data_IF_936102020416
#
_entry.id   IF_936102020416
#
_cell.length_a   1.000
_cell.length_b   1.000
_cell.length_c   1.000
_cell.angle_alpha   90.00
_cell.angle_beta   90.00
_cell.angle_gamma   90.00
#
_symmetry.space_group_name_H-M   'P 1'
#
loop_
_entity.id
_entity.type
_entity.pdbx_description
1 polymer ?
#
# COMPACT_ATOMS: atom_id res chain seq x y z
N UNK A 1 15.12 -4.03 36.26
CA UNK A 1 15.28 -5.79 36.25
C UNK A 1 14.01 -6.09 35.39
N UNK A 2 12.97 -5.93 36.01
CA UNK A 2 11.68 -6.65 35.73
C UNK A 2 11.19 -7.02 33.80
N UNK A 3 11.56 -6.44 33.25
CA UNK A 3 11.31 -5.94 31.65
C UNK A 3 12.40 -7.04 30.58
N UNK A 4 13.58 -7.37 31.28
CA UNK A 4 14.81 -7.51 30.76
C UNK A 4 14.36 -9.43 31.02
N UNK A 5 13.67 -9.95 31.89
CA UNK A 5 13.60 -11.03 32.21
C UNK A 5 12.41 -11.58 31.13
N UNK A 6 11.66 -10.76 31.30
CA UNK A 6 9.94 -11.03 30.10
C UNK A 6 10.96 -11.02 28.30
N UNK A 7 11.48 -10.19 28.38
CA UNK A 7 12.15 -10.48 27.01
C UNK A 7 13.05 -11.56 26.47
N UNK A 8 13.72 -12.05 27.54
CA UNK A 8 14.34 -13.12 27.70
C UNK A 8 13.57 -14.65 27.65
N UNK A 9 12.34 -14.76 28.21
CA UNK A 9 11.05 -15.80 28.53
C UNK A 9 10.92 -15.98 26.98
N UNK A 10 10.39 -14.53 26.49
CA UNK A 10 9.58 -14.28 25.19
C UNK A 10 10.95 -14.88 24.29
N UNK A 11 12.36 -14.90 24.08
CA UNK A 11 13.51 -15.60 22.90
C UNK A 11 12.89 -17.00 23.77
N UNK A 12 13.24 -17.52 24.76
CA UNK A 12 13.13 -18.88 24.97
C UNK A 12 11.54 -19.44 24.58
N UNK A 13 10.48 -18.78 24.68
CA UNK A 13 9.68 -19.26 23.94
C UNK A 13 9.43 -19.62 22.62
N UNK A 14 10.31 -18.71 21.76
CA UNK A 14 10.87 -18.97 20.54
C UNK A 14 11.30 -20.15 19.67
N UNK A 15 12.26 -20.73 20.72
CA UNK A 15 13.69 -21.72 20.60
C UNK A 15 12.49 -23.05 20.65
N UNK A 16 11.39 -23.31 21.29
CA UNK A 16 10.65 -24.60 20.99
C UNK A 16 10.11 -24.76 19.73
N UNK A 17 10.39 -24.45 18.67
CA UNK A 17 10.19 -24.71 17.35
C UNK A 17 11.14 -26.25 17.41
N UNK A 18 10.53 -26.55 18.31
CA UNK A 18 11.12 -28.79 18.75
C UNK A 18 12.21 -29.09 16.92
N UNK A 19 13.16 -28.77 16.68
CA UNK A 19 13.70 -29.73 15.59
C UNK A 19 12.92 -30.98 15.78
N UNK A 20 12.04 -31.61 15.40
CA UNK A 20 11.64 -32.76 14.99
C UNK A 20 12.67 -33.48 14.11
N UNK A 21 13.42 -34.19 14.87
CA UNK A 21 14.39 -34.97 14.30
C UNK A 21 13.96 -36.21 13.18
N UNK A 22 14.75 -36.21 11.96
CA UNK A 22 14.43 -37.01 11.17
C UNK A 22 14.22 -38.09 12.25
N UNK A 23 14.52 -39.40 12.59
CA UNK A 23 14.04 -40.57 13.27
C UNK A 23 12.54 -40.26 13.81
N UNK A 24 12.41 -39.14 14.37
CA UNK A 24 10.97 -38.86 15.07
C UNK A 24 10.20 -38.61 14.17
N UNK A 25 10.19 -37.78 13.18
CA UNK A 25 9.43 -37.94 11.90
C UNK A 25 9.33 -39.40 10.83
N UNK A 26 10.18 -40.05 10.76
CA UNK A 26 9.93 -41.00 10.54
C UNK A 26 8.85 -41.90 11.18
N UNK A 27 8.97 -42.24 12.63
CA UNK A 27 8.48 -43.04 13.58
C UNK A 27 6.80 -42.76 13.66
N UNK A 28 6.88 -41.38 13.36
CA UNK A 28 5.53 -40.49 12.96
C UNK A 28 4.71 -40.59 11.65
N UNK A 29 5.38 -40.56 10.32
CA UNK A 29 5.43 -41.68 9.01
C UNK A 29 5.22 -43.29 8.94
N UNK A 30 5.62 -44.34 10.19
CA UNK A 30 5.52 -45.21 10.60
C UNK A 30 3.75 -45.50 10.99
N UNK A 31 4.02 -44.84 12.14
CA UNK A 31 2.23 -44.82 13.01
C UNK A 31 0.88 -44.27 11.72
N UNK A 32 1.33 -43.46 10.83
CA UNK A 32 0.36 -43.01 10.14
C UNK A 32 0.34 -43.70 8.52
N UNK A 33 1.52 -44.76 8.26
CA UNK A 33 1.15 -45.73 7.78
C UNK A 33 0.12 -47.05 8.25
N UNK A 34 0.28 -47.56 9.30
CA UNK A 34 -0.25 -48.33 9.98
C UNK A 34 -1.41 -47.92 10.36
N UNK A 35 -2.04 -46.95 9.92
CA UNK A 35 -3.25 -46.60 10.47
C UNK A 35 -3.94 -46.17 9.21
N UNK A 36 -3.12 -47.01 7.85
CA UNK A 36 -3.53 -46.80 6.15
C UNK A 36 -3.93 -45.31 6.02
N UNK A 37 -2.99 -44.21 6.80
CA UNK A 37 -3.04 -42.73 6.70
C UNK A 37 -2.06 -42.58 5.33
N UNK A 38 -2.05 -42.66 4.01
CA UNK A 38 -0.70 -43.07 3.37
C UNK A 38 -0.33 -41.34 2.80
N UNK A 39 -1.60 -40.55 2.81
CA UNK A 39 -1.10 -38.97 2.12
C UNK A 39 -0.58 -38.28 3.41
N UNK A 40 -0.27 -38.97 5.04
CA UNK A 40 0.04 -37.93 5.80
C UNK A 40 1.47 -39.03 6.05
N UNK A 41 1.94 -40.28 5.96
CA UNK A 41 2.96 -41.30 5.88
C UNK A 41 4.14 -40.38 4.87
N UNK A 42 3.45 -40.29 3.46
CA UNK A 42 3.67 -39.77 2.83
C UNK A 42 4.95 -38.26 2.83
N UNK A 43 3.50 -37.29 3.65
CA UNK A 43 4.06 -35.81 4.01
C UNK A 43 5.34 -36.02 4.99
N UNK A 44 4.80 -36.72 6.05
CA UNK A 44 6.13 -37.39 7.07
C UNK A 44 7.53 -37.84 6.83
N UNK A 45 7.31 -38.41 5.76
CA UNK A 45 8.67 -39.07 5.11
C UNK A 45 9.49 -38.08 4.19
N UNK A 46 8.68 -37.42 3.42
CA UNK A 46 9.36 -36.02 2.71
C UNK A 46 9.86 -35.04 3.70
N UNK A 47 9.51 -34.73 4.60
CA UNK A 47 9.67 -33.44 5.76
C UNK A 47 10.67 -34.84 6.16
N UNK A 48 11.16 -35.50 6.58
CA UNK A 48 12.00 -36.56 7.16
C UNK A 48 13.23 -36.76 6.05
N UNK A 49 13.18 -36.44 4.94
CA UNK A 49 13.83 -36.63 3.66
C UNK A 49 14.70 -35.57 3.30
N UNK A 50 13.38 -34.14 3.59
CA UNK A 50 14.12 -32.87 3.18
C UNK A 50 15.24 -32.29 4.72
N UNK A 51 15.52 -33.13 5.71
CA UNK A 51 16.14 -33.19 6.30
C UNK A 51 17.87 -33.85 6.66
N UNK A 52 17.19 -34.98 6.07
CA UNK A 52 18.64 -36.32 5.86
C UNK A 52 17.91 -36.99 4.45
N UNK A 53 18.06 -36.79 3.25
CA UNK A 53 18.26 -37.33 2.05
C UNK A 53 18.58 -38.70 1.74
N UNK A 54 19.38 -39.44 2.55
CA UNK A 54 20.28 -40.47 2.33
C UNK A 54 19.42 -41.65 3.73
N UNK A 55 18.55 -40.87 4.37
CA UNK A 55 17.70 -41.53 5.26
C UNK A 55 16.76 -42.96 4.85
N UNK A 56 17.77 -43.90 5.14
CA UNK A 56 17.35 -45.56 4.66
C UNK A 56 15.63 -45.41 5.09
N UNK A 57 15.79 -45.53 6.09
CA UNK A 57 14.47 -45.84 6.81
C UNK A 57 13.08 -44.72 6.44
N UNK A 58 13.10 -43.45 5.50
CA UNK A 58 12.38 -42.69 5.58
C UNK A 58 12.00 -43.27 4.00
N UNK A 59 13.07 -43.63 3.36
CA UNK A 59 13.21 -43.94 1.82
C UNK A 59 12.40 -45.39 2.03
N UNK A 60 12.42 -45.90 2.58
CA UNK A 60 11.54 -47.32 2.67
C UNK A 60 10.03 -47.13 3.13
N UNK A 61 9.67 -46.28 4.01
CA UNK A 61 8.56 -45.63 4.35
C UNK A 61 7.83 -45.32 3.12
N UNK A 62 8.48 -44.09 2.75
CA UNK A 62 8.06 -43.23 1.53
C UNK A 62 7.41 -43.86 0.15
N UNK A 63 8.92 -44.97 0.11
CA UNK A 63 8.17 -46.12 -1.09
C UNK A 63 6.85 -47.14 -0.77
N UNK A 64 7.08 -47.50 0.44
CA UNK A 64 5.59 -48.37 0.61
C UNK A 64 4.15 -47.40 1.04
N UNK A 65 4.19 -46.81 1.60
CA UNK A 65 3.25 -45.38 1.80
C UNK A 65 3.19 -44.89 0.02
N UNK A 66 4.13 -44.54 -0.36
CA UNK A 66 3.64 -43.63 -1.84
C UNK A 66 3.34 -44.49 -2.98
N UNK A 67 3.88 -45.60 -3.15
CA UNK A 67 3.22 -46.76 -4.21
C UNK A 67 1.64 -47.18 -3.65
N UNK A 68 1.37 -47.23 -2.37
CA UNK A 68 -0.21 -47.66 -2.10
C UNK A 68 -0.94 -46.54 -2.59
N UNK A 69 -0.56 -45.43 -2.03
CA UNK A 69 -1.38 -43.85 -2.32
C UNK A 69 -1.42 -43.81 -4.11
N UNK A 70 -0.04 -44.27 -4.92
CA UNK A 70 -0.40 -44.45 -6.45
C UNK A 70 -1.37 -45.00 -6.47
N UNK A 71 -0.82 -46.18 -5.95
CA UNK A 71 -2.21 -47.25 -6.54
C UNK A 71 -4.04 -47.22 -6.28
N UNK A 72 -4.05 -46.65 -5.49
CA UNK A 72 -5.32 -45.74 -5.16
C UNK A 72 -5.97 -45.15 -5.91
N UNK A 73 -4.71 -43.90 -6.74
CA UNK A 73 -5.16 -43.52 -7.25
C UNK A 73 -5.60 -43.77 -8.79
N UNK A 74 -4.63 -44.85 -9.37
CA UNK A 74 -4.66 -45.64 -10.85
C UNK A 74 -5.98 -46.43 -10.30
N UNK A 75 -6.28 -46.79 -8.95
CA UNK A 75 -7.42 -47.86 -9.04
C UNK A 75 -9.04 -46.69 -9.20
N UNK A 76 -8.81 -45.08 -8.58
CA UNK A 76 -9.88 -44.38 -8.95
C UNK A 76 -9.68 -43.86 -10.45
N UNK A 77 -8.39 -44.15 -10.92
CA UNK A 77 -8.67 -43.90 -12.43
C UNK A 77 -9.07 -44.47 -13.53
N UNK A 78 -8.83 -45.83 -12.92
CA UNK A 78 -9.82 -46.82 -13.89
C UNK A 78 -11.29 -47.14 -13.58
N UNK A 79 -11.92 -46.61 -12.04
CA UNK A 79 -13.41 -46.77 -11.49
C UNK A 79 -13.84 -45.81 -12.34
N UNK A 80 -12.96 -44.30 -12.20
CA UNK A 80 -14.15 -43.26 -13.35
C UNK A 80 -13.67 -43.13 -14.41
N UNK A 81 -12.78 -43.59 -15.48
CA UNK A 81 -12.97 -44.08 -16.58
C UNK A 81 -14.13 -45.20 -17.11
N UNK A 82 -14.14 -46.18 -16.43
CA UNK A 82 -15.12 -46.98 -16.70
C UNK A 82 -16.74 -46.66 -16.19
N UNK A 83 -16.99 -45.44 -16.02
CA UNK A 83 -18.21 -45.08 -15.55
C UNK A 83 -18.32 -43.58 -16.34
N UNK A 84 -17.68 -43.12 -17.09
CA UNK A 84 -17.24 -42.06 -18.05
C UNK A 84 -17.41 -40.61 -17.91
N UNK A 85 -16.54 -40.78 -16.61
CA UNK A 85 -15.97 -39.73 -15.72
C UNK A 85 -14.83 -39.60 -16.38
N UNK A 86 -14.64 -38.87 -17.59
CA UNK A 86 -13.32 -39.03 -18.26
C UNK A 86 -12.21 -37.66 -17.62
N UNK A 87 -12.46 -36.39 -16.91
CA UNK A 87 -11.91 -35.66 -16.91
C UNK A 87 -11.34 -36.00 -14.98
N UNK A 88 -12.29 -36.84 -14.51
CA UNK A 88 -11.77 -36.92 -13.20
C UNK A 88 -10.61 -38.18 -13.31
N UNK A 89 -10.99 -38.95 -13.97
CA UNK A 89 -10.38 -40.04 -14.35
C UNK A 89 -8.74 -39.64 -14.65
N UNK A 90 -8.47 -38.79 -15.71
CA UNK A 90 -7.75 -37.82 -16.60
C UNK A 90 -6.68 -37.33 -14.67
N UNK A 91 -7.13 -36.66 -14.24
CA UNK A 91 -7.17 -36.14 -12.80
C UNK A 91 -6.31 -37.08 -11.55
N UNK A 92 -6.51 -38.00 -11.40
CA UNK A 92 -6.03 -39.46 -10.39
C UNK A 92 -4.80 -39.67 -11.01
N UNK A 93 -5.00 -39.98 -12.61
CA UNK A 93 -3.74 -40.60 -13.04
C UNK A 93 -2.68 -39.32 -12.73
N UNK A 94 -3.10 -38.10 -13.29
CA UNK A 94 -2.07 -36.82 -13.09
C UNK A 94 -1.43 -36.80 -11.48
N UNK A 95 -2.36 -37.03 -10.35
CA UNK A 95 -1.91 -37.43 -9.28
C UNK A 95 -0.93 -38.19 -8.59
N UNK A 96 -1.25 -39.84 -9.40
CA UNK A 96 -0.59 -40.61 -9.09
C UNK A 96 1.02 -40.46 -9.78
N UNK A 97 0.94 -39.52 -11.08
CA UNK A 97 2.62 -39.60 -11.67
C UNK A 97 2.86 -38.20 -11.03
N UNK A 98 2.49 -37.08 -10.59
CA UNK A 98 2.79 -36.29 -9.45
C UNK A 98 3.51 -36.81 -8.79
N UNK A 99 3.16 -37.71 -7.64
CA UNK A 99 3.01 -38.15 -6.10
C UNK A 99 4.67 -39.10 -6.59
N UNK A 100 4.76 -40.11 -8.04
CA UNK A 100 5.68 -40.51 -8.39
C UNK A 100 6.76 -39.87 -8.84
N UNK A 101 6.91 -38.55 -9.57
CA UNK A 101 8.19 -37.46 -9.84
C UNK A 101 8.32 -37.06 -8.71
N UNK A 102 7.84 -36.62 -7.69
CA UNK A 102 8.14 -36.15 -6.38
C UNK A 102 8.85 -36.84 -5.49
N UNK A 103 8.08 -38.74 -5.51
CA UNK A 103 9.40 -38.97 -5.09
C UNK A 103 10.51 -39.57 -5.90
N UNK A 104 10.58 -39.59 -7.25
CA UNK A 104 12.16 -39.95 -7.35
C UNK A 104 12.92 -38.95 -7.50
N UNK A 105 12.53 -37.68 -7.28
CA UNK A 105 13.61 -36.00 -6.59
C UNK A 105 14.09 -36.73 -5.35
N UNK A 106 13.77 -37.39 -5.05
CA UNK A 106 13.84 -38.26 -3.62
C UNK A 106 14.84 -39.32 -3.34
N UNK A 107 15.08 -39.61 -5.02
CA UNK A 107 15.78 -41.25 -5.08
C UNK A 107 14.96 -42.22 -5.12
N UNK A 108 13.66 -42.21 -4.78
CA UNK A 108 12.72 -43.25 -4.32
C UNK A 108 11.92 -43.34 -5.33
N UNK A 109 11.90 -44.80 -6.54
CA UNK A 109 11.12 -44.96 -7.74
C UNK A 109 9.82 -45.47 -7.01
N UNK A 110 8.57 -45.18 -7.60
CA UNK A 110 7.45 -45.60 -8.28
C UNK A 110 6.73 -46.13 -8.63
N UNK A 111 6.27 -47.56 -8.79
CA UNK A 111 6.17 -48.21 -10.47
C UNK A 111 4.41 -48.03 -10.70
N UNK A 112 4.47 -46.98 -12.21
CA UNK A 112 3.29 -46.96 -12.74
C UNK A 112 3.54 -47.91 -13.61
N UNK A 113 2.55 -49.14 -14.10
CA UNK A 113 2.64 -49.43 -15.54
C UNK A 113 2.33 -49.00 -16.96
N UNK A 114 3.40 -49.52 -17.73
CA UNK A 114 3.22 -48.59 -19.59
C UNK A 114 1.59 -49.05 -19.61
N UNK A 115 0.73 -49.36 -19.40
CA UNK A 115 -0.80 -49.93 -19.50
C UNK A 115 -1.30 -48.41 -19.10
N UNK A 116 -1.59 -48.27 -17.98
CA UNK A 116 -1.98 -46.96 -17.58
C UNK A 116 -1.28 -45.77 -18.11
N UNK A 117 -0.08 -45.67 -18.25
CA UNK A 117 -0.08 -44.67 -19.34
C UNK A 117 -0.56 -44.29 -20.64
N UNK A 118 -0.49 -45.64 -21.45
CA UNK A 118 -0.99 -45.57 -22.29
C UNK A 118 -2.33 -45.38 -22.47
N UNK A 119 -3.60 -45.80 -21.51
CA UNK A 119 -4.79 -45.54 -21.01
C UNK A 119 -4.91 -44.05 -20.99
N UNK A 120 -4.51 -43.51 -19.99
CA UNK A 120 -4.16 -42.01 -20.03
C UNK A 120 -3.90 -41.19 -21.24
N UNK A 121 -3.20 -41.19 -22.10
CA UNK A 121 -2.74 -40.84 -23.05
C UNK A 121 -3.99 -40.97 -23.85
N UNK A 122 -4.51 -41.86 -24.60
CA UNK A 122 -5.64 -42.19 -25.07
C UNK A 122 -6.54 -41.47 -24.62
N UNK A 123 -7.18 -41.50 -23.35
CA UNK A 123 -7.96 -41.01 -22.85
C UNK A 123 -8.42 -39.33 -22.74
N UNK A 124 -7.13 -38.97 -22.44
CA UNK A 124 -6.37 -37.56 -22.63
C UNK A 124 -6.66 -37.27 -24.06
N UNK A 125 -6.08 -37.77 -24.60
CA UNK A 125 -6.22 -37.02 -26.71
C UNK A 125 -7.67 -37.08 -26.83
N UNK A 126 -8.83 -38.01 -26.50
CA UNK A 126 -10.29 -38.15 -26.87
C UNK A 126 -10.79 -36.96 -25.81
N UNK A 127 -10.64 -36.87 -24.57
CA UNK A 127 -11.23 -36.01 -23.21
C UNK A 127 -10.68 -34.04 -24.44
N UNK A 128 -9.60 -34.27 -24.64
CA UNK A 128 -9.07 -32.47 -25.13
C UNK A 128 -9.51 -32.58 -26.83
N UNK A 129 -9.88 -33.47 -27.31
CA UNK A 129 -10.64 -33.13 -28.78
C UNK A 129 -12.29 -32.81 -28.48
N UNK A 130 -12.90 -33.78 -27.91
CA UNK A 130 -14.17 -33.15 -27.04
C UNK A 130 -14.26 -31.90 -26.77
N UNK A 131 -13.08 -31.68 -25.71
CA UNK A 131 -13.43 -30.20 -24.99
C UNK A 131 -13.14 -28.81 -26.36
N UNK A 132 -12.20 -29.14 -26.88
CA UNK A 132 -11.87 -28.38 -27.92
C UNK A 132 -13.10 -27.97 -29.01
N UNK A 133 -14.07 -29.40 -29.75
CA UNK A 133 -15.56 -29.10 -29.78
C UNK A 133 -16.37 -28.11 -29.04
N UNK A 134 -16.04 -28.11 -27.82
CA UNK A 134 -17.53 -27.74 -26.91
C UNK A 134 -16.69 -26.34 -26.51
N UNK A 135 -15.27 -26.00 -26.56
CA UNK A 135 -14.93 -24.67 -26.46
C UNK A 135 -15.33 -24.01 -27.35
N UNK A 136 -14.97 -24.37 -28.95
CA UNK A 136 -15.52 -23.31 -30.16
C UNK A 136 -17.05 -23.46 -30.01
N UNK A 137 -17.82 -24.19 -29.73
CA UNK A 137 -19.22 -23.67 -29.36
C UNK A 137 -19.36 -22.82 -28.56
N UNK A 138 -18.70 -22.87 -27.54
CA UNK A 138 -19.00 -21.91 -26.46
C UNK A 138 -18.97 -20.24 -26.97
N UNK A 139 -17.27 -20.47 -27.79
CA UNK A 139 -17.39 -19.24 -28.52
C UNK A 139 -18.32 -18.87 -29.51
N UNK A 140 -18.46 -19.68 -30.27
CA UNK A 140 -19.79 -19.28 -31.42
C UNK A 140 -20.95 -18.81 -30.72
N UNK A 141 -21.36 -19.15 -29.45
CA UNK A 141 -22.80 -18.95 -28.35
C UNK A 141 -22.17 -17.78 -27.47
N UNK A 142 -20.65 -17.38 -27.34
CA UNK A 142 -20.55 -15.43 -27.29
C UNK A 142 -20.12 -15.75 -25.24
N UNK A 143 -20.09 -17.35 -24.89
CA UNK A 143 -19.97 -18.01 -23.71
C UNK A 143 -18.83 -17.75 -23.44
N UNK A 144 -18.50 -16.42 -23.19
CA UNK A 144 -16.57 -16.41 -23.40
C UNK A 144 -16.10 -16.71 -22.14
N UNK A 145 -16.23 -16.70 -21.12
CA UNK A 145 -15.74 -16.70 -19.72
C UNK A 145 -15.71 -18.48 -19.50
N UNK A 146 -16.91 -19.57 -19.95
CA UNK A 146 -17.02 -20.86 -20.42
C UNK A 146 -15.73 -21.32 -21.06
N UNK A 147 -16.09 -20.87 -22.26
CA UNK A 147 -14.85 -21.16 -23.24
C UNK A 147 -13.64 -20.64 -22.79
N UNK A 148 -13.06 -19.44 -21.80
CA UNK A 148 -11.65 -19.43 -21.85
C UNK A 148 -11.53 -20.37 -20.82
N UNK A 149 -12.36 -20.91 -19.98
CA UNK A 149 -11.91 -22.00 -18.57
C UNK A 149 -11.86 -23.05 -19.18
N UNK A 150 -12.39 -23.74 -20.77
CA UNK A 150 -12.80 -24.80 -21.59
C UNK A 150 -10.69 -25.08 -22.27
N UNK A 151 -10.55 -23.89 -23.20
CA UNK A 151 -9.38 -23.96 -23.36
C UNK A 151 -8.12 -23.62 -22.59
N UNK A 152 -8.34 -22.77 -21.26
CA UNK A 152 -7.23 -23.04 -20.27
C UNK A 152 -7.23 -24.17 -19.81
N UNK A 153 -8.21 -25.07 -19.41
CA UNK A 153 -8.30 -27.14 -19.37
C UNK A 153 -7.30 -27.75 -20.21
N UNK A 154 -7.67 -27.45 -21.25
CA UNK A 154 -7.07 -27.99 -22.78
C UNK A 154 -5.35 -27.91 -22.86
N UNK A 155 -5.09 -26.57 -22.39
CA UNK A 155 -3.71 -26.28 -22.34
C UNK A 155 -2.72 -26.64 -21.16
N UNK A 156 -3.51 -27.13 -20.41
CA UNK A 156 -3.06 -27.55 -18.82
C UNK A 156 -3.14 -28.95 -19.45
N UNK A 157 -3.54 -29.57 -19.44
CA UNK A 157 -3.21 -31.33 -20.28
C UNK A 157 -2.67 -31.53 -21.45
N UNK A 158 -2.87 -30.56 -22.10
CA UNK A 158 -1.92 -30.96 -23.49
C UNK A 158 -1.45 -29.15 -23.46
N UNK A 159 -0.22 -29.17 -23.70
CA UNK A 159 0.06 -27.69 -24.26
C UNK A 159 0.69 -27.67 -25.72
N UNK A 160 0.22 -26.46 -26.03
CA UNK A 160 0.15 -26.75 -27.73
C UNK A 160 -0.56 -27.55 -28.59
N UNK A 161 -1.80 -27.63 -28.16
CA UNK A 161 -3.05 -28.30 -28.82
C UNK A 161 -3.01 -27.30 -29.98
N UNK A 162 -3.37 -27.54 -31.07
CA UNK A 162 -3.87 -27.03 -32.60
C UNK A 162 -3.64 -25.33 -32.26
N UNK A 163 -4.69 -24.74 -32.12
CA UNK A 163 -4.50 -23.25 -31.50
C UNK A 163 -5.33 -22.81 -30.40
N UNK A 164 -4.92 -23.24 -29.60
CA UNK A 164 -5.78 -23.23 -28.16
C UNK A 164 -5.77 -21.73 -27.61
N UNK A 165 -4.31 -22.15 -27.63
CA UNK A 165 -3.45 -20.50 -26.89
C UNK A 165 -4.32 -18.76 -28.05
N UNK A 166 -4.29 -19.09 -29.05
CA UNK A 166 -4.87 -18.31 -29.84
C UNK A 166 -6.68 -17.96 -29.09
N UNK A 167 -7.33 -19.30 -29.27
CA UNK A 167 -8.75 -19.62 -28.85
C UNK A 167 -8.67 -19.14 -27.65
N UNK A 168 -8.11 -19.39 -27.05
CA UNK A 168 -7.51 -18.60 -24.65
C UNK A 168 -7.66 -17.10 -25.06
N UNK A 169 -7.40 -16.76 -26.01
CA UNK A 169 -6.82 -15.31 -25.87
C UNK A 169 -7.78 -14.29 -26.51
N UNK A 170 -8.66 -14.93 -27.42
CA UNK A 170 -10.05 -14.48 -27.93
C UNK A 170 -11.05 -14.77 -27.00
N UNK A 171 -11.16 -15.61 -25.78
CA UNK A 171 -11.56 -15.72 -25.16
C UNK A 171 -11.77 -14.85 -24.05
N UNK A 172 -10.75 -14.96 -23.73
CA UNK A 172 -10.19 -13.62 -22.36
C UNK A 172 -10.39 -12.41 -23.09
N UNK A 173 -10.00 -11.90 -24.02
CA UNK A 173 -9.65 -10.41 -24.87
C UNK A 173 -11.26 -9.69 -25.47
N UNK A 174 -11.93 -10.85 -26.03
CA UNK A 174 -13.22 -10.46 -27.11
C UNK A 174 -13.83 -9.19 -26.56
N UNK A 175 -14.32 -10.39 -24.91
CA UNK A 175 -15.66 -9.43 -24.12
C UNK A 175 -15.09 -8.09 -23.59
N UNK A 176 -14.00 -7.80 -23.46
CA UNK A 176 -13.14 -6.46 -22.82
C UNK A 176 -13.08 -5.46 -23.93
N UNK A 177 -12.69 -6.13 -25.16
CA UNK A 177 -12.34 -5.20 -26.19
C UNK A 177 -13.65 -4.75 -26.50
N UNK A 178 -14.93 -5.90 -27.27
CA UNK A 178 -15.98 -5.15 -27.24
C UNK A 178 -16.77 -4.23 -25.76
N UNK A 179 -16.61 -4.12 -25.05
CA UNK A 179 -16.58 -3.39 -24.17
C UNK A 179 -16.20 -1.81 -24.14
N UNK A 180 -14.71 -2.29 -24.94
CA UNK A 180 -13.81 -0.75 -24.49
C UNK A 180 -14.59 -0.06 -25.70
N UNK A 181 -15.02 -0.78 -27.25
CA UNK A 181 -15.12 -0.20 -28.53
C UNK A 181 -16.86 0.43 -27.81
N UNK A 182 -17.79 -0.16 -27.50
CA UNK A 182 -18.93 0.64 -26.35
C UNK A 182 -18.69 1.94 -26.14
N UNK A 183 -17.88 2.15 -24.82
CA UNK A 183 -17.39 3.03 -24.37
C UNK A 183 -17.15 3.93 -25.44
N UNK A 184 -16.09 3.51 -26.51
CA UNK A 184 -15.38 4.61 -26.90
C UNK A 184 -16.56 5.30 -28.04
N UNK A 185 -17.27 4.22 -28.55
CA UNK A 185 -18.81 4.96 -29.41
C UNK A 185 -19.79 6.01 -28.51
N UNK A 186 -20.15 5.59 -27.22
CA UNK A 186 -20.16 7.16 -26.22
C UNK A 186 -19.29 7.82 -25.68
N UNK A 187 -18.45 8.47 -26.33
CA UNK A 187 -16.99 8.90 -25.75
C UNK A 187 -16.74 8.91 -24.87
N UNK A 188 -16.89 7.95 -23.90
CA UNK A 188 -16.02 7.27 -22.35
C UNK A 188 -15.01 7.00 -22.50
N UNK A 189 -13.91 8.10 -23.43
CA UNK A 189 -12.49 7.61 -23.62
C UNK A 189 -12.06 7.33 -22.53
N UNK A 190 -12.05 7.19 -21.57
CA UNK A 190 -11.05 7.33 -19.90
C UNK A 190 -11.61 5.81 -19.59
N UNK A 191 -12.83 5.08 -19.58
CA UNK A 191 -13.39 4.11 -19.51
C UNK A 191 -13.40 2.99 -20.45
N UNK A 192 -12.96 3.75 -22.08
CA UNK A 192 -12.40 2.64 -23.11
C UNK A 192 -11.08 2.66 -22.62
N UNK A 193 -10.39 3.22 -22.33
CA UNK A 193 -8.79 3.10 -21.93
C UNK A 193 -8.83 2.32 -21.06
N UNK A 194 -9.42 2.22 -19.85
CA UNK A 194 -9.31 1.54 -18.62
C UNK A 194 -9.73 -0.33 -19.14
N UNK A 195 -10.58 -0.11 -20.21
CA UNK A 195 -10.87 -1.66 -20.62
C UNK A 195 -9.62 -2.25 -21.53
N UNK A 196 -9.29 -1.40 -22.61
CA UNK A 196 -8.64 -1.95 -23.33
C UNK A 196 -6.76 -1.98 -22.64
N UNK A 197 -6.58 -1.03 -21.43
CA UNK A 197 -5.22 -1.43 -20.49
C UNK A 197 -5.51 -2.94 -20.34
N UNK A 198 -6.70 -4.11 -20.24
CA UNK A 198 -6.87 -5.51 -19.66
C UNK A 198 -6.29 -6.36 -20.88
N UNK A 199 -6.17 -5.32 -21.97
CA UNK A 199 -6.15 -6.85 -23.23
C UNK A 199 -4.40 -6.56 -23.60
N UNK A 200 -4.00 -7.45 -24.28
CA UNK A 200 -3.18 -7.24 -25.13
C UNK A 200 -2.69 -6.48 -26.21
N UNK A 201 -1.50 -5.38 -26.11
CA UNK A 201 -1.38 -4.40 -27.03
C UNK A 201 -1.21 -4.91 -28.81
N UNK A 202 -1.01 -6.18 -28.78
CA UNK A 202 -1.00 -7.10 -29.92
C UNK A 202 -2.78 -7.52 -30.53
N UNK A 203 -3.89 -7.37 -29.42
CA UNK A 203 -4.61 -7.79 -29.87
C UNK A 203 -5.46 -6.65 -31.22
N UNK A 204 -5.71 -7.50 -31.84
CA UNK A 204 -6.66 -6.14 -32.99
C UNK A 204 -5.89 -5.15 -33.06
N UNK A 205 -6.44 -3.84 -33.09
CA UNK A 205 -6.01 -2.48 -33.54
C UNK A 205 -6.18 -2.05 -31.55
N UNK A 206 -6.27 -2.89 -30.36
CA UNK A 206 -6.03 -1.77 -29.30
C UNK A 206 -4.66 -1.18 -29.11
N UNK A 207 -3.86 -1.20 -29.20
CA UNK A 207 -2.46 -0.36 -28.97
C UNK A 207 -3.25 0.87 -29.78
N UNK A 208 -3.40 0.46 -31.14
CA UNK A 208 -4.33 2.37 -31.84
C UNK A 208 -5.50 3.22 -31.00
N UNK A 209 -6.19 2.10 -30.74
CA UNK A 209 -7.54 2.57 -30.45
C UNK A 209 -7.08 3.25 -28.47
N UNK A 210 -6.31 2.65 -28.09
CA UNK A 210 -5.97 3.11 -26.58
C UNK A 210 -5.29 4.16 -26.18
N UNK A 211 -4.24 4.52 -27.50
CA UNK A 211 -3.65 5.56 -27.75
C UNK A 211 -4.61 6.94 -28.01
N UNK A 212 -5.15 6.67 -28.97
CA UNK A 212 -6.65 7.58 -29.46
C UNK A 212 -7.82 7.96 -27.71
N UNK A 213 -7.88 6.76 -27.34
CA UNK A 213 -9.15 7.15 -25.96
C UNK A 213 -7.80 8.18 -25.40
N UNK A 214 -6.39 7.71 -25.12
CA UNK A 214 -6.09 8.57 -24.11
C UNK A 214 -5.52 10.05 -24.69
N UNK A 215 -5.33 10.75 -26.04
CA UNK A 215 -5.56 11.87 -26.40
C UNK A 215 -6.98 12.49 -26.34
N UNK A 216 -8.02 12.08 -26.81
CA UNK A 216 -9.24 12.21 -27.07
C UNK A 216 -9.69 12.55 -25.23
N UNK A 217 -9.50 11.90 -24.13
CA UNK A 217 -10.04 11.69 -22.70
C UNK A 217 -8.63 12.95 -22.18
N UNK A 218 -8.13 13.09 -22.55
CA UNK A 218 -6.67 14.13 -22.19
C UNK A 218 -7.13 15.17 -21.89
N UNK A 219 -6.82 15.96 -20.53
CA UNK A 219 -7.36 17.22 -19.93
C UNK A 219 -5.89 17.92 -19.64
N UNK A 220 -5.76 18.83 -20.75
CA UNK A 220 -4.42 19.68 -20.49
C UNK A 220 -4.53 20.79 -20.04
N UNK A 221 -4.03 21.14 -18.95
CA UNK A 221 -4.64 22.26 -17.62
C UNK A 221 -3.73 23.45 -17.68
N UNK A 222 -4.17 25.00 -17.93
CA UNK A 222 -3.29 25.86 -18.07
C UNK A 222 -3.39 26.34 -16.64
N UNK A 223 -2.45 26.90 -16.30
CA UNK A 223 -2.35 28.03 -15.20
C UNK A 223 -2.92 29.54 -15.20
N UNK A 224 -3.48 30.48 -14.86
CA UNK A 224 -3.73 31.72 -14.92
C UNK A 224 -2.65 32.24 -13.55
N UNK A 225 -2.51 33.25 -13.32
CA UNK A 225 -1.77 33.95 -12.05
C UNK A 225 -2.90 33.98 -11.09
N UNK A 226 -3.31 33.72 -9.86
CA UNK A 226 -4.10 33.50 -8.52
C UNK A 226 -4.18 35.12 -8.35
N UNK A 227 -5.53 35.13 -7.78
CA UNK A 227 -5.84 36.22 -7.59
C UNK A 227 -5.55 35.85 -5.63
N UNK A 228 -5.84 37.41 -4.84
CA UNK A 228 -5.43 37.48 -3.79
C UNK A 228 -6.23 38.52 -3.28
N UNK A 229 -7.11 38.63 -2.91
CA UNK A 229 -8.18 39.14 -1.62
C UNK A 229 -8.00 39.39 -0.34
N UNK A 230 -6.81 39.14 0.19
CA UNK A 230 -6.02 39.26 1.25
C UNK A 230 -5.08 40.44 1.61
N UNK A 231 -4.66 40.62 2.42
CA UNK A 231 -3.61 41.57 3.30
C UNK A 231 -2.38 40.42 3.01
N UNK A 232 -2.23 39.58 3.33
CA UNK A 232 -0.95 38.20 2.94
C UNK A 232 -0.71 37.99 1.37
N UNK A 233 0.84 38.88 1.40
CA UNK A 233 1.56 39.27 0.09
C UNK A 233 2.00 37.60 -0.42
N UNK A 234 1.71 37.33 -1.23
CA UNK A 234 2.50 35.71 -2.28
C UNK A 234 2.20 34.72 -1.89
N UNK A 235 1.11 35.03 -0.83
CA UNK A 235 0.08 33.49 -0.34
C UNK A 235 -0.24 33.11 -1.88
N UNK A 236 -0.69 33.54 -2.45
CA UNK A 236 -1.97 33.33 -3.74
C UNK A 236 -0.36 32.02 -4.61
N UNK A 237 0.74 33.44 -4.58
CA UNK A 237 1.70 32.47 -5.90
C UNK A 237 2.35 31.10 -5.14
N UNK A 238 2.61 31.05 -3.60
CA UNK A 238 2.74 30.06 -2.77
C UNK A 238 1.90 28.62 -3.41
N UNK A 239 1.02 28.90 -2.85
CA UNK A 239 -0.24 28.10 -3.71
C UNK A 239 -0.19 27.68 -4.92
N UNK A 240 -0.12 28.62 -5.68
CA UNK A 240 -0.22 27.95 -6.98
C UNK A 240 1.21 27.38 -7.62
N UNK A 241 2.42 27.94 -7.04
CA UNK A 241 3.74 26.80 -7.49
C UNK A 241 3.88 25.80 -6.61
N UNK A 242 3.30 26.09 -5.67
CA UNK A 242 3.23 24.25 -5.17
C UNK A 242 1.69 23.17 -5.67
N UNK A 243 0.65 23.67 -6.01
CA UNK A 243 0.16 23.11 -6.81
C UNK A 243 0.10 22.76 -8.41
N UNK A 244 0.76 23.50 -9.09
CA UNK A 244 1.96 23.08 -10.12
C UNK A 244 2.59 22.03 -10.17
N UNK A 245 3.43 21.92 -9.35
CA UNK A 245 4.65 20.92 -8.58
C UNK A 245 4.00 19.72 -8.08
N UNK A 246 2.44 19.72 -7.54
CA UNK A 246 1.96 18.25 -7.32
C UNK A 246 1.63 18.01 -8.22
N UNK A 247 0.43 18.91 -9.52
CA UNK A 247 -0.47 18.23 -10.22
C UNK A 247 0.84 17.85 -11.53
N UNK A 248 2.00 18.04 -11.63
CA UNK A 248 3.32 17.61 -12.63
C UNK A 248 3.71 16.18 -11.82
N UNK A 249 3.75 16.13 -10.65
CA UNK A 249 3.67 14.55 -10.15
C UNK A 249 2.76 13.77 -10.38
N UNK A 250 1.43 14.05 -10.80
CA UNK A 250 0.86 13.21 -10.94
C UNK A 250 0.82 11.96 -11.60
N UNK A 251 0.54 10.60 -11.69
CA UNK A 251 0.71 9.60 -11.97
C UNK A 251 -0.83 9.46 -12.86
N UNK A 252 -1.18 10.56 -13.65
CA UNK A 252 -2.44 10.33 -14.03
C UNK A 252 -1.92 10.42 -15.53
N UNK A 253 -2.50 9.15 -16.27
CA UNK A 253 -2.09 9.54 -17.90
C UNK A 253 -3.37 10.93 -18.88
N UNK A 254 -4.24 11.00 -17.70
CA UNK A 254 -5.22 12.12 -18.47
C UNK A 254 -5.34 13.17 -18.35
N UNK A 255 -4.25 13.89 -16.94
CA UNK A 255 -3.83 15.13 -16.92
C UNK A 255 -2.37 15.30 -17.16
N UNK A 256 -2.71 16.57 -17.93
CA UNK A 256 -0.97 17.22 -18.60
C UNK A 256 -1.33 18.56 -17.76
N UNK A 257 0.00 19.41 -17.23
CA UNK A 257 -0.15 20.48 -17.34
C UNK A 257 1.23 21.36 -18.43
N UNK A 258 0.40 22.67 -18.33
CA UNK A 258 1.29 23.39 -19.18
C UNK A 258 1.46 24.63 -18.50
N UNK A 259 3.02 24.95 -18.29
CA UNK A 259 3.27 26.29 -17.95
C UNK A 259 2.79 27.66 -19.04
N UNK A 260 2.04 28.24 -18.31
CA UNK A 260 1.78 29.44 -19.78
C UNK A 260 2.84 30.97 -19.78
N UNK A 261 3.67 30.43 -18.20
CA UNK A 261 4.88 31.87 -18.38
C UNK A 261 6.01 31.57 -19.39
N UNK A 262 5.67 30.36 -19.91
CA UNK A 262 6.59 30.31 -20.80
C UNK A 262 5.93 30.28 -22.41
N UNK A 263 5.24 30.49 -22.57
CA UNK A 263 4.06 30.88 -23.81
C UNK A 263 4.58 31.25 -24.94
N UNK A 264 4.77 32.77 -24.46
CA UNK A 264 5.36 33.63 -25.08
C UNK A 264 6.78 33.51 -25.46
N UNK A 265 7.61 32.84 -25.33
CA UNK A 265 9.29 32.01 -25.61
C UNK A 265 8.64 30.81 -26.53
N UNK A 266 8.22 30.26 -26.27
CA UNK A 266 7.88 28.87 -27.22
C UNK A 266 6.51 29.58 -28.81
N UNK A 267 6.04 30.68 -28.62
CA UNK A 267 5.89 30.93 -29.62
C UNK A 267 6.78 31.72 -30.64
N UNK A 268 8.04 32.67 -29.82
CA UNK A 268 8.75 33.03 -30.52
C UNK A 268 9.64 32.22 -31.14
N UNK A 269 10.00 31.24 -30.40
CA UNK A 269 10.77 30.05 -30.43
C UNK A 269 10.55 29.25 -31.94
N UNK A 270 9.12 29.38 -31.88
CA UNK A 270 8.43 28.77 -33.53
C UNK A 270 8.19 29.33 -34.43
N UNK A 271 8.14 31.12 -33.89
CA UNK A 271 8.31 32.08 -35.51
C UNK A 271 9.82 32.22 -35.79
N UNK A 272 10.53 32.02 -34.89
CA UNK A 272 11.81 31.25 -35.58
C UNK A 272 11.98 30.39 -36.14
N UNK A 273 11.39 28.88 -35.99
CA UNK A 273 11.64 27.86 -36.78
C UNK A 273 10.70 27.78 -38.03
N UNK A 274 9.55 28.57 -38.21
CA UNK A 274 8.87 29.21 -38.92
C UNK A 274 9.66 29.87 -40.14
N UNK A 275 10.34 30.87 -39.96
CA UNK A 275 11.03 31.70 -40.22
C UNK A 275 12.48 31.40 -41.06
N UNK A 276 13.01 29.90 -41.07
CA UNK A 276 13.82 28.97 -41.97
C UNK A 276 15.13 29.34 -40.96
N UNK A 277 15.24 29.97 -40.15
CA UNK A 277 16.58 30.21 -39.16
C UNK A 277 17.32 28.83 -38.67
N UNK A 278 16.31 28.15 -38.50
CA UNK A 278 16.74 26.52 -37.32
C UNK A 278 16.57 25.88 -38.47
N UNK A 279 16.67 24.49 -38.14
CA UNK A 279 17.10 23.01 -39.05
C UNK A 279 16.07 22.51 -39.27
N UNK A 280 15.73 21.67 -40.33
CA UNK A 280 14.37 20.73 -40.34
C UNK A 280 13.83 20.25 -39.29
N UNK A 281 14.75 19.58 -38.45
CA UNK A 281 13.98 18.98 -37.38
C UNK A 281 13.28 19.25 -36.20
N UNK A 282 13.41 20.91 -36.26
CA UNK A 282 12.97 21.62 -35.29
C UNK A 282 11.70 22.25 -35.46
N UNK A 283 11.44 22.55 -37.29
CA UNK A 283 10.51 22.70 -37.40
C UNK A 283 9.18 22.02 -37.85
N UNK A 284 9.62 20.82 -38.36
CA UNK A 284 8.60 19.64 -37.91
C UNK A 284 7.73 19.38 -36.31
N UNK A 285 8.76 20.16 -35.27
CA UNK A 285 7.94 19.92 -34.04
C UNK A 285 7.42 21.22 -34.04
N UNK A 286 7.44 22.19 -34.38
CA UNK A 286 6.84 23.63 -34.17
C UNK A 286 5.08 23.39 -34.77
N UNK A 287 4.76 22.40 -35.22
CA UNK A 287 3.16 22.40 -35.54
C UNK A 287 2.31 21.80 -34.53
N UNK A 288 2.81 21.61 -33.35
CA UNK A 288 1.58 21.08 -31.86
C UNK A 288 1.70 21.85 -30.61
N UNK A 289 1.68 23.06 -30.66
CA UNK A 289 0.80 23.98 -29.60
C UNK A 289 -0.01 23.02 -29.39
N UNK A 290 0.19 22.13 -28.27
CA UNK A 290 -1.13 21.78 -27.48
C UNK A 290 -1.91 23.16 -26.40
N UNK A 291 -3.41 23.64 -27.10
CA UNK A 291 -3.86 24.25 -26.00
C UNK A 291 -3.99 23.67 -24.72
N UNK A 292 -4.19 24.46 -23.81
CA UNK A 292 -4.96 24.21 -22.83
C UNK A 292 -6.00 24.10 -23.24
N UNK A 293 -6.83 22.88 -22.64
CA UNK A 293 -8.18 22.37 -23.11
C UNK A 293 -9.43 22.87 -21.63
N UNK A 294 -8.42 23.36 -20.81
CA UNK A 294 -8.76 23.83 -19.16
C UNK A 294 -7.99 24.84 -18.71
N UNK A 295 -8.60 25.72 -17.86
CA UNK A 295 -7.79 26.75 -17.11
C UNK A 295 -8.10 26.74 -15.92
N UNK A 296 -7.27 26.30 -15.13
CA UNK A 296 -6.96 26.85 -13.91
C UNK A 296 -6.73 27.89 -13.28
N UNK A 297 -7.90 28.80 -12.32
CA UNK A 297 -7.88 29.58 -11.66
C UNK A 297 -8.08 29.80 -9.84
N UNK A 298 -7.08 30.30 -9.27
CA UNK A 298 -7.08 30.50 -7.88
C UNK A 298 -7.60 31.96 -7.40
N UNK A 299 -8.15 32.12 -5.72
CA UNK A 299 -8.31 32.91 -4.94
C UNK A 299 -8.13 32.96 -3.78
N UNK A 300 -7.28 33.60 -3.25
CA UNK A 300 -7.00 33.49 -1.59
C UNK A 300 -7.72 34.63 -0.98
N UNK A 301 -9.33 33.97 -0.64
CA UNK A 301 -10.26 34.59 0.25
C UNK A 301 -10.15 34.97 1.57
N UNK A 302 -9.45 33.90 2.17
CA UNK A 302 -9.11 34.51 3.87
C UNK A 302 -7.65 34.14 3.86
N UNK A 303 -6.96 35.19 4.79
CA UNK A 303 -6.02 34.77 5.40
C UNK A 303 -6.27 35.50 7.06
N UNK A 304 -6.39 34.93 7.84
CA UNK A 304 -5.86 34.96 8.97
C UNK A 304 -4.86 34.68 10.04
N UNK A 305 -3.85 35.39 10.99
CA UNK A 305 -2.73 34.93 11.26
C UNK A 305 -2.62 35.42 13.18
N UNK A 306 -2.26 34.37 13.88
CA UNK A 306 -2.87 34.73 15.41
C UNK A 306 -1.30 34.34 16.04
N UNK A 307 -0.65 35.17 16.83
CA UNK A 307 0.60 34.73 17.29
C UNK A 307 0.79 35.73 18.33
N UNK A 308 0.76 34.03 19.37
CA UNK A 308 0.58 34.83 21.17
C UNK A 308 2.18 34.87 20.96
N UNK A 309 2.33 35.99 21.98
CA UNK A 309 3.65 36.06 22.62
C UNK A 309 3.53 35.23 23.38
N UNK A 310 4.73 34.61 23.93
CA UNK A 310 5.08 33.69 25.09
C UNK A 310 4.77 34.29 26.52
N UNK A 311 3.81 33.66 27.28
CA UNK A 311 3.50 34.06 28.23
C UNK A 311 4.11 33.50 29.13
N UNK A 312 3.97 34.13 30.57
CA UNK A 312 4.74 33.50 31.57
C UNK A 312 4.22 33.52 32.78
N UNK A 313 3.78 31.91 33.16
CA UNK A 313 3.17 32.17 34.53
C UNK A 313 4.55 31.94 35.68
N UNK A 314 4.34 32.53 37.00
CA UNK A 314 5.11 31.85 38.16
C UNK A 314 4.37 30.62 38.88
N UNK A 315 4.72 29.75 38.95
CA UNK A 315 3.93 28.37 39.82
C UNK A 315 4.96 28.52 41.07
N UNK A 316 4.31 27.43 41.58
CA UNK A 316 4.85 27.00 43.09
C UNK A 316 4.96 25.62 43.08
N UNK A 317 6.00 25.11 43.78
CA UNK A 317 6.25 23.27 43.88
C UNK A 317 7.09 23.30 45.01
N UNK A 318 7.79 22.10 45.25
CA UNK A 318 8.11 21.47 46.25
C UNK A 318 9.36 21.20 46.03
N UNK A 319 10.68 21.07 46.43
CA UNK A 319 11.94 20.47 46.10
C UNK A 319 12.13 19.39 47.00
N UNK A 320 12.21 18.41 46.88
CA UNK A 320 12.63 17.27 47.66
C UNK A 320 13.81 17.05 47.32
N UNK A 321 14.25 16.88 48.59
CA UNK A 321 15.67 16.59 49.71
C UNK A 321 15.77 15.61 50.37
N UNK A 322 16.94 14.70 50.30
CA UNK A 322 16.90 13.46 50.96
C UNK A 322 18.00 13.53 51.90
N UNK A 323 17.87 13.64 52.97
CA UNK A 323 18.68 14.20 54.38
C UNK A 323 18.95 12.54 55.21
N UNK A 324 20.32 12.40 55.25
CA UNK A 324 20.76 11.03 55.72
C UNK A 324 20.99 11.54 57.13
N UNK A 325 20.30 10.73 57.90
CA UNK A 325 20.25 10.66 59.34
C UNK A 325 20.78 9.43 60.00
N UNK A 326 20.88 9.70 61.59
CA UNK A 326 21.70 8.02 62.28
C UNK A 326 20.88 8.29 63.15
N UNK A 327 20.66 6.86 63.38
CA UNK A 327 19.29 6.27 64.60
C UNK A 327 20.73 5.89 65.28
N UNK A 328 20.61 6.47 66.29
CA UNK A 328 21.59 5.58 67.85
C UNK A 328 21.22 4.05 68.21
N UNK A 329 20.01 3.65 67.76
CA UNK A 329 19.32 2.42 68.71
C UNK A 329 19.66 1.36 67.56
N UNK A 330 19.74 1.79 66.23
CA UNK A 330 19.93 0.52 65.01
C UNK A 330 20.90 0.64 64.42
N UNK A 331 22.04 1.78 65.13
CA UNK A 331 23.50 1.97 64.75
C UNK A 331 23.43 2.02 63.05
N UNK A 332 22.32 2.67 62.02
CA UNK A 332 21.86 2.65 60.87
C UNK A 332 21.74 4.06 60.55
N UNK A 333 22.32 4.51 59.60
CA UNK A 333 22.31 5.85 58.37
C UNK A 333 20.61 5.45 57.90
N UNK A 334 19.59 6.34 58.03
CA UNK A 334 18.61 6.05 57.17
C UNK A 334 18.28 7.56 56.60
N UNK A 335 17.64 7.51 55.22
CA UNK A 335 17.38 8.98 54.53
C UNK A 335 15.86 9.23 55.02
N UNK A 336 15.43 10.99 55.14
CA UNK A 336 13.94 10.80 55.15
C UNK A 336 14.08 12.30 54.17
N UNK A 337 12.80 12.18 53.78
CA UNK A 337 12.21 12.94 52.81
C UNK A 337 12.06 14.52 53.17
N UNK A 338 12.68 15.70 52.91
CA UNK A 338 12.25 17.46 53.20
C UNK A 338 12.21 17.91 52.50
N UNK A 339 11.00 18.84 52.15
CA UNK A 339 10.57 19.66 50.83
C UNK A 339 10.98 21.36 50.94
N UNK A 340 11.57 21.98 50.72
CA UNK A 340 11.72 22.98 50.48
C UNK A 340 10.71 23.90 49.33
N UNK A 341 10.34 25.06 49.54
CA UNK A 341 9.34 25.53 49.14
C UNK A 341 10.49 26.27 47.54
N UNK A 342 9.69 26.34 46.39
CA UNK A 342 10.11 26.71 45.05
C UNK A 342 9.35 27.39 44.33
N UNK A 343 9.97 28.14 43.38
CA UNK A 343 9.01 28.78 42.51
C UNK A 343 9.29 28.20 41.09
N UNK A 344 8.86 27.98 40.06
CA UNK A 344 9.16 27.64 38.45
C UNK A 344 8.58 28.23 37.77
N UNK A 345 9.30 28.38 36.53
CA UNK A 345 8.01 29.68 35.20
C UNK A 345 7.39 28.88 34.27
N UNK A 346 6.55 28.27 33.88
CA UNK A 346 5.74 28.07 32.71
C UNK A 346 5.10 28.68 32.03
N UNK A 347 5.81 28.49 30.53
CA UNK A 347 5.54 29.07 29.32
C UNK A 347 4.71 28.67 28.70
N UNK A 348 3.73 29.08 27.75
CA UNK A 348 2.64 29.25 27.22
C UNK A 348 2.89 29.80 25.88
N UNK A 349 2.39 29.47 24.46
CA UNK A 349 2.13 30.09 23.64
C UNK A 349 1.85 29.25 22.56
N UNK A 350 1.42 30.31 21.27
CA UNK A 350 0.91 29.71 20.25
C UNK A 350 0.77 30.53 19.24
N UNK A 351 0.88 29.85 17.69
CA UNK A 351 0.78 30.51 17.00
C UNK A 351 -0.57 29.43 15.86
N UNK A 352 -0.61 30.44 15.28
CA UNK A 352 -1.96 29.55 14.72
C UNK A 352 -2.06 30.77 12.88
N UNK A 353 -2.37 29.76 11.49
CA UNK A 353 -2.50 30.23 10.87
C UNK A 353 -4.51 29.75 10.26
N UNK A 354 -5.10 30.18 9.54
CA UNK A 354 -6.39 30.02 9.06
C UNK A 354 -6.18 30.48 7.51
N UNK A 355 -6.52 29.40 6.51
CA UNK A 355 -6.27 29.77 4.91
C UNK A 355 -7.25 29.30 4.59
N UNK A 356 -8.61 30.39 3.59
CA UNK A 356 -9.48 29.81 2.82
C UNK A 356 -9.43 30.59 1.27
N UNK A 357 -9.27 29.43 0.03
CA UNK A 357 -8.78 29.29 -1.16
C UNK A 357 -9.49 28.74 -1.91
N UNK A 358 -10.32 29.33 -2.64
CA UNK A 358 -11.09 29.23 -3.85
C UNK A 358 -10.60 28.83 -5.05
N UNK A 359 -11.06 27.72 -6.00
CA UNK A 359 -10.09 27.20 -6.91
C UNK A 359 -11.15 26.99 -8.10
N UNK A 360 -11.08 26.93 -9.14
CA UNK A 360 -12.25 26.94 -10.35
C UNK A 360 -11.14 26.29 -11.80
N UNK A 361 -11.93 25.25 -11.92
CA UNK A 361 -11.32 24.90 -13.20
C UNK A 361 -12.11 24.63 -14.16
N UNK A 362 -11.93 25.67 -15.19
CA UNK A 362 -12.78 26.27 -16.42
C UNK A 362 -12.49 25.67 -17.98
N UNK A 363 -13.28 24.68 -18.93
CA UNK A 363 -12.80 24.38 -20.39
C UNK A 363 -13.09 25.44 -21.35
N UNK A 364 -11.94 25.71 -21.84
CA UNK A 364 -11.70 26.35 -23.01
C UNK A 364 -12.79 26.38 -24.11
N UNK A 365 -13.06 25.59 -24.59
CA UNK A 365 -13.50 25.15 -25.38
C UNK A 365 -15.27 25.54 -24.99
N UNK A 366 -15.71 25.48 -24.27
CA UNK A 366 -17.22 25.63 -23.91
C UNK A 366 -17.49 26.75 -23.01
N UNK A 367 -16.26 27.02 -22.09
CA UNK A 367 -16.23 28.29 -20.97
C UNK A 367 -17.56 27.48 -19.51
N UNK A 368 -17.61 26.41 -19.70
CA UNK A 368 -17.94 25.47 -18.62
C UNK A 368 -16.91 25.04 -17.32
N UNK A 369 -17.96 25.39 -16.25
CA UNK A 369 -17.07 24.90 -14.74
C UNK A 369 -16.87 23.84 -14.81
N UNK A 370 -15.85 23.17 -14.89
CA UNK A 370 -15.87 21.48 -14.86
C UNK A 370 -15.46 20.84 -13.34
N UNK A 371 -14.77 22.02 -12.50
CA UNK A 371 -14.50 21.71 -11.38
C UNK A 371 -14.33 23.49 -10.18
N UNK A 372 -15.07 22.93 -9.10
CA UNK A 372 -14.84 24.50 -8.31
C UNK A 372 -15.08 23.98 -7.25
N UNK A 373 -14.12 25.08 -6.20
CA UNK A 373 -14.32 24.63 -4.83
C UNK A 373 -14.21 25.80 -3.71
N UNK A 374 -14.09 26.06 -2.62
CA UNK A 374 -13.26 26.17 -1.62
C UNK A 374 -12.48 25.42 -0.25
N UNK A 375 -10.95 25.65 -0.21
CA UNK A 375 -10.20 24.63 0.52
C UNK A 375 -10.16 26.03 2.36
N UNK A 376 -10.66 25.23 3.46
CA UNK A 376 -10.44 26.07 4.37
C UNK A 376 -10.13 24.74 5.09
N UNK A 377 -9.05 25.54 5.81
CA UNK A 377 -7.78 25.00 6.57
C UNK A 377 -7.38 25.84 7.61
N UNK A 378 -6.79 25.36 8.74
CA UNK A 378 -6.06 25.37 10.49
C UNK A 378 -5.10 25.08 10.36
N UNK A 379 -3.92 25.48 10.50
CA UNK A 379 -2.71 24.78 10.97
C UNK A 379 -2.30 25.50 12.29
N UNK A 380 -1.95 25.56 13.10
CA UNK A 380 -2.17 25.78 14.82
C UNK A 380 -0.20 25.26 15.24
N UNK A 381 0.69 25.77 15.96
CA UNK A 381 1.77 25.18 17.00
C UNK A 381 1.19 26.15 18.55
N UNK A 382 1.61 24.72 19.26
CA UNK A 382 1.92 25.26 20.44
C UNK A 382 2.76 24.53 21.37
N UNK A 383 3.30 25.64 22.47
CA UNK A 383 4.08 25.45 23.35
C UNK A 383 3.47 25.31 24.67
N UNK A 384 3.82 24.39 25.23
CA UNK A 384 3.52 24.63 27.00
C UNK A 384 4.76 24.12 27.56
N UNK A 385 5.42 24.89 28.26
CA UNK A 385 6.71 24.19 29.13
C UNK A 385 7.18 25.06 30.22
N UNK A 386 8.19 24.56 31.11
CA UNK A 386 8.65 24.83 32.36
C UNK A 386 9.81 25.37 32.26
N UNK A 387 10.33 25.94 33.36
CA UNK A 387 12.01 26.42 33.66
C UNK A 387 11.87 26.34 35.03
N UNK A 388 13.10 25.76 35.60
CA UNK A 388 13.31 25.95 37.47
C UNK A 388 14.92 25.96 37.41
N UNK A 389 15.79 27.03 38.30
CA UNK A 389 16.89 26.55 38.87
C UNK A 389 17.25 25.97 39.31
N UNK A 390 16.29 24.61 39.60
CA UNK A 390 16.75 23.59 40.25
C UNK A 390 16.40 22.35 39.65
N UNK A 391 16.99 20.96 40.11
CA UNK A 391 16.70 19.92 39.51
C UNK A 391 15.21 19.32 39.08
N UNK A 392 14.40 19.51 38.34
CA UNK A 392 13.15 19.72 38.04
C UNK A 392 12.96 17.74 38.00
N UNK A 393 13.46 17.20 38.30
CA UNK A 393 14.07 15.82 38.31
C UNK A 393 12.98 15.09 39.94
N UNK A 394 13.47 16.32 40.72
CA UNK A 394 13.04 16.38 42.37
C UNK A 394 12.22 17.55 42.70
N UNK A 395 11.36 17.67 41.38
CA UNK A 395 10.01 19.03 41.85
C UNK A 395 8.65 17.91 41.73
N UNK A 396 8.64 18.00 43.05
CA UNK A 396 6.89 17.93 43.73
C UNK A 396 5.58 18.74 43.56
N UNK A 397 4.88 17.71 43.29
CA UNK A 397 3.32 18.81 42.75
C UNK A 397 2.72 19.34 44.04
N UNK A 398 2.27 20.74 44.19
CA UNK A 398 1.93 20.99 45.61
C UNK A 398 1.66 22.77 45.56
N UNK A 399 0.71 22.80 47.05
CA UNK A 399 0.69 24.49 46.70
C UNK A 399 1.52 25.13 48.09
N UNK A 400 1.58 25.83 48.05
CA UNK A 400 2.20 26.71 49.37
C UNK A 400 1.93 28.26 49.72
N UNK A 401 1.27 28.91 50.71
CA UNK A 401 1.13 30.02 50.78
C UNK A 401 1.97 31.14 50.97
N UNK A 402 2.83 30.97 51.70
CA UNK A 402 4.06 31.87 52.12
C UNK A 402 5.79 31.10 51.79
N UNK A 403 6.43 31.70 51.32
CA UNK A 403 7.68 30.95 51.32
C UNK A 403 8.76 31.02 52.22
N UNK A 404 8.81 31.81 53.04
CA UNK A 404 9.49 31.82 54.62
C UNK A 404 8.99 30.97 55.78
N UNK A 405 7.68 30.78 55.66
CA UNK A 405 6.65 30.24 56.57
C UNK A 405 5.91 29.15 56.64
N UNK A 406 6.06 28.51 57.59
CA UNK A 406 4.74 27.06 57.43
C UNK A 406 3.23 27.54 57.44
N UNK A 407 2.32 27.05 56.41
CA UNK A 407 0.94 27.66 56.85
C UNK A 407 0.18 26.25 56.51
N UNK A 408 -0.95 26.34 57.41
CA UNK A 408 -2.02 25.15 57.55
C UNK A 408 -2.23 24.74 56.11
N UNK A 409 -2.66 25.80 55.08
CA UNK A 409 -2.58 25.06 53.48
C UNK A 409 -1.82 24.46 52.80
N UNK A 410 -0.70 24.58 53.11
CA UNK A 410 0.90 24.20 52.56
C UNK A 410 0.58 22.73 52.48
N UNK A 411 0.43 21.98 51.01
CA UNK A 411 0.59 20.59 50.94
C UNK A 411 2.02 20.00 49.95
N UNK A 412 2.22 18.54 49.78
CA UNK A 412 2.98 18.28 48.78
C UNK A 412 1.97 17.76 48.75
N UNK A 413 1.79 17.37 47.24
CA UNK A 413 1.11 16.06 46.26
C UNK A 413 1.92 14.71 46.38
N UNK A 414 1.47 13.64 46.45
CA UNK A 414 2.23 12.21 46.05
C UNK A 414 1.48 11.70 44.93
N UNK A 415 0.59 12.44 44.27
CA UNK A 415 -0.26 12.13 42.93
C UNK A 415 0.97 11.59 42.00
N UNK A 416 0.88 10.27 41.68
CA UNK A 416 2.28 10.27 40.46
C UNK A 416 1.62 10.65 39.01
N UNK A 417 0.65 10.82 38.99
CA UNK A 417 -0.25 11.46 37.35
C UNK A 417 0.57 13.29 37.48
N UNK A 418 0.30 13.60 38.59
CA UNK A 418 0.45 15.15 38.88
C UNK A 418 1.85 15.26 38.95
N UNK A 419 2.83 14.60 39.70
CA UNK A 419 4.53 14.62 39.73
C UNK A 419 4.51 14.14 38.13
N UNK A 420 4.63 13.44 37.41
CA UNK A 420 4.38 13.22 35.76
C UNK A 420 3.87 14.42 35.46
N UNK A 421 3.05 14.78 34.99
CA UNK A 421 2.38 15.93 34.47
C UNK A 421 3.74 17.13 34.75
N UNK A 422 4.03 17.48 35.89
CA UNK A 422 5.12 18.64 36.53
C UNK A 422 6.34 18.60 35.56
N UNK A 423 6.56 17.21 35.41
CA UNK A 423 8.24 16.73 34.38
C UNK A 423 8.04 16.88 33.57
N UNK A 424 6.99 16.12 32.97
CA UNK A 424 6.86 16.90 31.10
C UNK A 424 6.80 18.29 31.08
N UNK A 425 6.48 19.12 31.39
CA UNK A 425 6.56 20.66 31.00
C UNK A 425 7.80 20.53 30.79
N UNK A 426 8.81 20.43 32.23
CA UNK A 426 9.72 20.55 31.82
C UNK A 426 10.76 19.98 30.67
N UNK A 427 10.18 18.58 29.78
CA UNK A 427 10.85 17.82 29.18
C UNK A 427 9.75 18.33 27.17
N UNK A 428 9.11 19.61 27.39
CA UNK A 428 8.32 19.82 26.27
C UNK A 428 8.98 20.70 25.48
N UNK A 429 8.99 20.67 24.00
CA UNK A 429 9.32 21.57 23.00
C UNK A 429 9.44 23.02 23.67
N UNK A 430 10.20 23.83 23.66
CA UNK A 430 10.35 25.31 23.92
C UNK A 430 10.07 26.52 22.98
N UNK A 431 10.28 26.17 21.64
CA UNK A 431 10.61 26.96 20.23
C UNK A 431 9.16 26.49 19.92
N UNK A 432 8.19 27.83 19.55
CA UNK A 432 6.99 27.75 18.41
C UNK A 432 7.58 27.53 17.31
N UNK A 433 6.66 26.96 15.87
CA UNK A 433 6.94 26.81 14.55
C UNK A 433 6.79 28.46 14.31
N UNK A 434 7.50 29.17 13.13
CA UNK A 434 7.53 30.31 12.72
C UNK A 434 6.46 30.73 11.89
N UNK A 435 5.51 31.78 11.69
CA UNK A 435 4.27 31.96 10.99
C UNK A 435 4.76 31.40 9.32
N UNK A 436 5.82 31.98 9.02
CA UNK A 436 6.36 31.24 7.74
C UNK A 436 6.21 29.80 7.65
N UNK A 437 6.85 29.13 8.55
CA UNK A 437 6.97 27.54 8.36
C UNK A 437 5.60 27.07 8.66
N UNK A 438 4.79 27.76 9.54
CA UNK A 438 3.30 27.53 9.41
C UNK A 438 2.55 27.75 7.78
N UNK A 439 2.69 29.10 7.11
CA UNK A 439 2.62 29.45 6.24
C UNK A 439 2.51 28.16 5.02
N UNK A 440 4.20 27.57 5.01
CA UNK A 440 4.62 26.80 3.87
C UNK A 440 3.32 25.52 4.34
N UNK A 441 3.44 24.89 5.45
CA UNK A 441 2.95 23.69 6.09
C UNK A 441 1.13 24.06 5.17
N UNK A 442 0.65 25.01 5.55
CA UNK A 442 -0.81 25.50 5.08
C UNK A 442 -0.88 25.80 3.17
N UNK A 443 0.03 26.34 2.56
CA UNK A 443 -0.22 25.76 1.58
C UNK A 443 0.25 24.48 0.90
N UNK A 444 1.16 24.14 1.26
CA UNK A 444 1.16 22.91 0.13
C UNK A 444 0.23 22.01 0.99
N UNK A 445 -0.98 22.08 2.00
CA UNK A 445 -1.68 21.15 2.38
C UNK A 445 -2.62 22.01 1.43
N UNK A 446 -3.10 22.99 0.98
CA UNK A 446 -3.96 23.35 0.11
C UNK A 446 -4.00 22.81 -1.26
N UNK A 447 -2.81 23.33 -1.68
CA UNK A 447 -2.28 22.67 -2.87
C UNK A 447 -2.11 21.18 -3.26
N UNK A 448 -1.98 20.33 -2.55
CA UNK A 448 -2.42 18.84 -2.15
C UNK A 448 -3.66 18.39 -2.01
N UNK A 449 -4.22 19.12 -1.48
CA UNK A 449 -6.03 18.92 -1.40
C UNK A 449 -6.98 19.34 -2.76
N UNK A 450 -6.51 20.28 -3.56
CA UNK A 450 -6.78 20.77 -4.61
C UNK A 450 -5.83 19.38 -6.21
N UNK A 451 -5.29 19.61 -6.10
CA UNK A 451 -4.35 18.33 -6.97
C UNK A 451 -5.18 17.32 -6.79
N UNK A 452 -5.12 16.65 -5.61
CA UNK A 452 -6.58 15.39 -5.41
C UNK A 452 -8.12 15.44 -5.63
N UNK A 453 -8.44 16.67 -5.66
CA UNK A 453 -9.66 16.99 -6.65
C UNK A 453 -9.69 17.02 -7.92
N UNK A 454 -8.72 17.42 -8.52
CA UNK A 454 -8.81 17.33 -10.10
C UNK A 454 -7.92 16.25 -10.34
N UNK A 455 -6.94 15.60 -9.42
CA UNK A 455 -7.17 13.95 -10.08
C UNK A 455 -8.16 13.11 -10.23
N UNK A 456 -8.80 13.38 -9.34
CA UNK A 456 -10.09 12.51 -9.02
C UNK A 456 -11.43 12.67 -9.67
N UNK A 457 -11.09 14.23 -11.05
CA UNK A 457 -12.46 14.44 -12.06
C UNK A 457 -12.22 13.79 -12.98
N UNK A 458 -13.52 13.01 -13.02
CA UNK A 458 -14.06 11.86 -14.12
C UNK A 458 -14.98 12.79 -15.04
N UNK A 459 -14.80 13.39 -16.28
CA UNK A 459 -16.11 13.94 -17.27
C UNK A 459 -16.87 12.83 -17.24
N UNK A 460 -16.66 11.98 -17.51
CA UNK A 460 -17.64 11.02 -17.46
C UNK A 460 -18.54 10.02 -17.01
N UNK A 461 -18.21 10.77 -15.67
CA UNK A 461 -19.47 10.58 -14.32
C UNK A 461 -20.33 11.40 -14.29
N UNK A 462 -20.33 12.91 -15.12
CA UNK A 462 -21.23 13.66 -15.13
C UNK A 462 -22.03 13.31 -15.96
#
# INVERSE_FOLDING_TARGET
MKKLNFVFLLFLSFSIISCIGVKSLTKKGDKAFEKAQFEKAVELYFSALEKDKEYSLAKTGLKNSGQRLVNNHLDQFFKTKNFGENRKAIYHYRDASRLSERCSRMNVSLDITTQYTSDYNVLTNEYVADQYDKGMKLLQNEAFLEAENTFREIKLLKPNYKDVDDLERVAEFEPKYRMAISYLQNDKFRSAYAQFNKIASNYKDTKAKKQLCLEAGMITIGFVDFKNGTRNKGGEAAISAYLFNELTKLNNPFIKVIDRSLTSTIIDEQVLALSGQTSESTSANAGQLIGAKAILSGNLITYTKKSDKLSETIKKAWFERLIKKYNEETEKHFYIKEYDKVKYKEYYGMNQISVGFQYQLTSTETGEILLNGIIKLNESDKVNFATANVNYNKLMPGNWKWQNKAHEDDFVSSNLGEKRNLRNLFKNKKSLLTIDQLNDKIYKSTASQISGKINNYNPENE
#
